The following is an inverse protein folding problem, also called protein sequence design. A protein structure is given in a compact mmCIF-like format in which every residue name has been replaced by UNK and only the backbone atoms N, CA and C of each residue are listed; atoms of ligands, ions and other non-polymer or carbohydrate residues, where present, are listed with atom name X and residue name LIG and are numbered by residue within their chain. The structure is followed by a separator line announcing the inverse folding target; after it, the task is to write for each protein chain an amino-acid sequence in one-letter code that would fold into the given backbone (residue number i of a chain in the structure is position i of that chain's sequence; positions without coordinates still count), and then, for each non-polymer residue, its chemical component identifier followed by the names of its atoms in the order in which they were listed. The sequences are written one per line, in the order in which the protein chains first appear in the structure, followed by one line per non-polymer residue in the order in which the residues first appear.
data_IF_964836339065
#
_entry.id   IF_964836339065
#
_cell.length_a   1.000
_cell.length_b   1.000
_cell.length_c   1.000
_cell.angle_alpha   90.00
_cell.angle_beta   90.00
_cell.angle_gamma   90.00
#
_symmetry.space_group_name_H-M   'P 1'
#
loop_
_entity.id
_entity.type
_entity.pdbx_description
1 polymer ?
#
# COMPACT_ATOMS: atom_id res chain seq x y z
N UNK A 1 -14.82 11.61 -8.55
CA UNK A 1 -13.50 11.99 -8.16
C UNK A 1 -13.03 10.89 -7.35
N UNK A 2 -12.15 10.73 -7.04
CA UNK A 2 -11.62 10.01 -6.43
C UNK A 2 -11.05 10.44 -5.04
N UNK A 3 -11.63 10.13 -4.22
CA UNK A 3 -11.12 10.63 -2.57
C UNK A 3 -10.44 10.09 -2.20
N UNK A 4 -9.80 10.23 -1.93
CA UNK A 4 -8.04 9.75 -1.49
C UNK A 4 -8.28 8.70 -0.95
N UNK A 5 -9.22 8.18 -0.01
CA UNK A 5 -9.37 7.21 0.88
C UNK A 5 -9.60 6.23 0.25
N UNK A 6 -9.94 5.98 -1.01
CA UNK A 6 -10.75 4.97 -1.49
C UNK A 6 -9.78 4.03 -2.40
N UNK A 7 -8.14 4.20 -2.12
CA UNK A 7 -7.08 3.66 -2.70
C UNK A 7 -6.62 2.75 -1.70
N UNK A 8 -6.96 1.38 -1.82
CA UNK A 8 -6.06 0.21 -0.92
C UNK A 8 -4.84 -0.16 -1.28
N UNK A 9 -4.58 -0.31 -2.30
CA UNK A 9 -3.67 -0.82 -3.04
C UNK A 9 -2.84 -0.67 -4.25
N UNK A 10 -1.96 -1.21 -5.03
CA UNK A 10 -1.49 -0.84 -6.48
C UNK A 10 -0.98 -2.31 -6.48
N UNK A 11 -1.32 -2.62 -7.77
CA UNK A 11 -0.44 -3.90 -8.13
C UNK A 11 0.21 -3.35 -9.27
N UNK A 12 1.26 -4.45 -9.71
CA UNK A 12 2.47 -4.65 -10.74
C UNK A 12 2.02 -5.95 -11.39
N UNK A 13 1.23 -5.72 -12.87
CA UNK A 13 1.13 -7.34 -13.19
C UNK A 13 1.08 -7.46 -14.84
N UNK A 14 1.89 -8.12 -15.12
CA UNK A 14 2.25 -8.08 -16.91
C UNK A 14 2.35 -6.48 -17.55
N UNK A 15 3.23 -5.78 -16.57
CA UNK A 15 3.29 -4.55 -17.21
C UNK A 15 2.12 -3.47 -17.44
N UNK A 16 1.57 -3.96 -16.47
CA UNK A 16 0.22 -3.05 -16.31
C UNK A 16 -0.17 -2.70 -14.68
N UNK A 17 -0.55 -1.55 -14.38
CA UNK A 17 -0.67 -1.33 -12.77
C UNK A 17 -2.01 -1.24 -12.67
N UNK A 18 -2.28 -2.06 -11.34
CA UNK A 18 -3.97 -2.08 -11.09
C UNK A 18 -3.99 -1.58 -9.74
N UNK A 19 -5.07 -0.20 -9.90
CA UNK A 19 -5.18 0.50 -8.97
C UNK A 19 -6.37 0.11 -8.05
N UNK A 20 -6.32 -0.63 -6.88
CA UNK A 20 -7.56 -1.33 -6.34
C UNK A 20 -8.41 -0.64 -5.31
N UNK A 21 -9.27 -0.03 -5.79
CA UNK A 21 -9.90 1.14 -4.50
C UNK A 21 -11.52 0.39 -3.89
N UNK A 22 -11.65 1.06 -3.14
CA UNK A 22 -13.20 0.23 -2.39
C UNK A 22 -14.13 -0.14 -3.05
N UNK A 23 -14.31 -0.11 -4.24
CA UNK A 23 -15.65 -0.11 -5.27
C UNK A 23 -15.20 -0.20 -6.56
N UNK A 24 -13.94 0.04 -6.89
CA UNK A 24 -13.65 -0.69 -8.45
C UNK A 24 -12.07 -0.67 -8.62
N UNK A 25 -11.71 -1.08 -9.56
CA UNK A 25 -10.71 -0.95 -9.63
C UNK A 25 -9.87 -0.46 -11.17
N UNK A 26 -9.02 0.25 -11.42
CA UNK A 26 -8.20 0.99 -12.54
C UNK A 26 -7.20 0.43 -12.99
N UNK A 27 -7.28 0.63 -14.40
CA UNK A 27 -5.80 0.15 -14.87
C UNK A 27 -5.03 1.92 -15.04
N UNK A 28 -3.63 1.97 -15.09
CA UNK A 28 -3.18 2.94 -15.13
C UNK A 28 -2.20 2.71 -15.69
N UNK A 29 -1.66 3.34 -16.73
CA UNK A 29 0.05 3.04 -17.29
C UNK A 29 1.34 3.44 -16.87
N UNK A 30 1.44 4.42 -15.60
CA UNK A 30 2.41 4.16 -15.07
C UNK A 30 2.83 3.55 -14.32
N UNK A 31 3.93 3.67 -14.32
CA UNK A 31 5.00 2.64 -13.41
C UNK A 31 4.78 2.56 -11.63
N UNK A 32 5.02 1.27 -11.11
CA UNK A 32 4.75 1.04 -9.78
C UNK A 32 5.28 2.33 -9.05
N UNK A 33 6.78 2.16 -9.46
CA UNK A 33 7.39 3.57 -8.85
C UNK A 33 7.36 4.60 -9.19
N UNK A 34 6.27 5.29 -10.40
CA UNK A 34 6.14 6.80 -10.43
C UNK A 34 4.35 6.83 -8.95
N UNK A 35 4.03 5.50 -9.17
CA UNK A 35 3.21 6.25 -8.04
C UNK A 35 3.54 5.41 -6.19
N UNK A 36 4.56 5.35 -6.55
CA UNK A 36 5.45 4.84 -5.06
C UNK A 36 5.77 6.47 -4.28
N UNK A 37 6.35 7.52 -5.68
CA UNK A 37 6.60 8.43 -5.64
C UNK A 37 5.66 9.72 -4.99
N UNK A 38 4.33 9.35 -6.09
CA UNK A 38 3.45 10.07 -5.62
C UNK A 38 2.41 10.10 -4.74
N UNK A 39 2.38 9.03 -4.02
CA UNK A 39 1.79 8.12 -2.90
C UNK A 39 2.70 8.38 -1.76
N UNK A 40 3.87 8.75 -1.74
CA UNK A 40 5.19 9.21 -0.88
C UNK A 40 4.14 10.14 0.06
N UNK A 41 3.68 11.42 0.02
CA UNK A 41 2.85 11.96 0.76
C UNK A 41 1.80 11.49 1.31
N UNK A 42 1.40 10.28 1.25
CA UNK A 42 0.38 9.75 1.58
C UNK A 42 0.90 8.52 2.77
N UNK A 43 2.31 8.03 2.68
CA UNK A 43 2.97 6.94 3.49
C UNK A 43 2.67 6.15 3.08
N UNK A 44 2.07 5.85 2.04
CA UNK A 44 1.87 4.29 1.34
C UNK A 44 3.08 3.38 1.21
N UNK A 45 3.57 2.51 1.51
CA UNK A 45 4.05 1.27 1.83
C UNK A 45 4.67 0.02 0.77
N UNK A 46 5.75 0.38 0.18
CA UNK A 46 6.06 -0.62 -0.92
C UNK A 46 6.04 -1.86 -0.08
N UNK A 47 5.68 -2.36 -0.22
CA UNK A 47 5.66 -4.29 0.71
C UNK A 47 6.33 -4.74 -0.47
N UNK A 48 6.77 -5.34 -1.51
CA UNK A 48 6.94 -5.78 -2.56
C UNK A 48 7.18 -5.25 -3.33
N UNK A 49 8.11 -5.99 -4.73
CA UNK A 49 8.34 -5.02 -5.84
C UNK A 49 6.68 -5.06 -6.75
N UNK A 50 5.96 -5.79 -6.58
CA UNK A 50 4.53 -5.61 -7.15
C UNK A 50 3.46 -5.37 -6.52
N UNK A 51 3.79 -4.59 -5.42
CA UNK A 51 2.59 -4.19 -4.17
C UNK A 51 3.02 -2.77 -3.91
N UNK A 52 1.90 -2.23 -3.54
CA UNK A 52 2.13 -0.73 -3.22
C UNK A 52 0.62 -0.31 -2.37
N UNK A 53 0.97 -0.17 -0.96
CA UNK A 53 -0.37 -0.14 -0.02
C UNK A 53 -0.17 0.61 0.69
N UNK A 54 -1.70 0.99 1.15
CA UNK A 54 -2.22 2.06 1.93
C UNK A 54 -2.25 1.40 3.35
N UNK A 55 -1.44 2.17 4.23
CA UNK A 55 -1.04 1.90 5.38
C UNK A 55 -2.57 2.39 6.43
N UNK A 56 -3.31 2.59 5.93
CA UNK A 56 -4.78 3.03 6.75
C UNK A 56 -5.51 1.73 6.34
N UNK A 57 -5.35 0.71 5.24
CA UNK A 57 -6.27 0.05 5.32
C UNK A 57 -5.15 -1.61 5.81
N UNK A 58 -4.37 -1.36 6.18
CA UNK A 58 -4.08 -2.56 6.71
C UNK A 58 -4.82 -2.61 8.37
N UNK A 59 -4.76 -4.20 8.08
CA UNK A 59 -5.47 -4.93 9.43
C UNK A 59 -4.28 -5.58 10.66
N UNK A 60 -3.33 -6.05 9.95
CA UNK A 60 -2.53 -6.92 10.23
C UNK A 60 -1.02 -6.86 9.53
N UNK A 61 0.21 -7.15 9.53
CA UNK A 61 1.39 -7.16 9.06
C UNK A 61 1.91 -8.62 9.63
N UNK A 62 2.54 -9.34 9.02
CA UNK A 62 3.22 -10.24 9.77
C UNK A 62 4.72 -10.26 8.82
N UNK A 63 5.33 -11.44 8.26
CA UNK A 63 6.71 -11.55 7.78
C UNK A 63 6.56 -11.70 6.57
N UNK A 64 5.41 -12.22 5.99
CA UNK A 64 5.08 -12.70 4.82
C UNK A 64 4.13 -12.49 4.02
N UNK A 65 3.46 -11.75 5.00
CA UNK A 65 1.65 -11.42 4.43
C UNK A 65 1.09 -10.49 5.39
N UNK A 66 0.34 -9.50 4.35
CA UNK A 66 -0.36 -8.33 5.16
C UNK A 66 -1.88 -8.52 4.73
N UNK A 67 -2.64 -8.43 5.80
CA UNK A 67 -4.30 -8.64 5.34
C UNK A 67 -4.32 -7.09 5.61
N UNK A 68 -5.29 -6.76 4.49
CA UNK A 68 -6.47 -5.40 4.61
C UNK A 68 -7.53 -5.45 5.73
N UNK A 69 -8.00 -4.22 5.73
CA UNK A 69 -9.53 -4.58 6.10
C UNK A 69 -10.16 -4.96 5.40
N UNK A 70 -10.46 -4.79 4.09
CA UNK A 70 -11.24 -5.67 3.28
C UNK A 70 -10.75 -7.02 3.09
N UNK A 71 -10.23 -7.47 3.76
CA UNK A 71 -9.95 -8.88 3.69
C UNK A 71 -9.06 -9.66 2.63
N UNK A 72 -8.34 -8.36 1.83
CA UNK A 72 -7.63 -8.96 0.81
C UNK A 72 -5.59 -9.58 1.72
N UNK A 73 -5.08 -10.29 0.63
CA UNK A 73 -3.76 -10.75 1.66
C UNK A 73 -2.76 -10.31 0.44
N UNK A 74 -1.87 -9.72 1.03
CA UNK A 74 -0.76 -9.48 0.08
C UNK A 74 0.23 -9.78 0.56
N UNK A 75 1.33 -10.09 -0.57
CA UNK A 75 2.68 -11.07 0.15
C UNK A 75 3.61 -9.64 0.47
N UNK A 76 4.36 -9.82 1.46
CA UNK A 76 5.83 -9.00 1.93
C UNK A 76 6.82 -9.09 1.42
N UNK A 77 7.55 -8.80 0.53
CA UNK A 77 9.08 -9.28 0.48
C UNK A 77 10.12 -9.34 1.77
N UNK A 78 10.79 -10.40 2.20
CA UNK A 78 11.27 -10.04 3.26
C UNK A 78 12.85 -9.04 3.23
N UNK A 79 13.11 -9.26 2.16
CA UNK A 79 14.10 -8.10 2.12
C UNK A 79 13.14 -6.36 2.34
N UNK A 80 12.09 -6.54 2.05
CA UNK A 80 11.68 -4.77 2.52
C UNK A 80 10.68 -5.03 3.67
N UNK A 81 10.64 -5.95 4.42
CA UNK A 81 9.94 -6.32 5.59
C UNK A 81 10.42 -5.64 6.84
N UNK A 82 11.68 -5.45 7.04
CA UNK A 82 12.55 -4.21 7.95
C UNK A 82 11.65 -2.67 7.87
N UNK A 83 12.11 -2.37 6.40
CA UNK A 83 11.55 -1.06 6.16
C UNK A 83 10.28 -0.88 6.13
N UNK A 84 9.63 -1.83 5.78
CA UNK A 84 7.95 -1.66 5.87
C UNK A 84 7.20 -1.46 7.08
N UNK A 85 7.96 -2.35 8.23
CA UNK A 85 7.60 -2.05 9.48
C UNK A 85 7.92 -1.06 10.57
N UNK A 86 9.20 -0.66 10.30
CA UNK A 86 9.51 1.06 10.54
C UNK A 86 8.76 2.26 9.93
N UNK A 87 8.53 2.19 8.31
CA UNK A 87 7.65 3.13 8.32
C UNK A 87 6.77 2.75 8.73
N UNK A 88 5.84 1.54 9.16
CA UNK A 88 4.18 1.49 9.34
C UNK A 88 4.39 2.43 11.20
N UNK A 89 5.33 1.70 11.58
CA UNK A 89 5.10 2.51 13.01
C UNK A 89 5.38 3.23 13.50
N UNK A 90 5.91 4.05 12.16
CA UNK A 90 6.51 5.52 12.32
C UNK A 90 4.81 6.05 11.84
N UNK A 91 4.27 5.85 11.09
CA UNK A 91 3.13 6.35 10.27
C UNK A 91 1.79 6.12 11.43
N UNK A 92 1.95 5.04 12.49
CA UNK A 92 0.81 4.79 13.51
C UNK A 92 1.11 5.63 14.44
N UNK A 93 2.84 6.12 14.81
CA UNK A 93 2.77 6.51 16.12
C UNK A 93 2.50 8.52 15.40
N UNK A 94 2.76 8.41 14.43
CA UNK A 94 2.23 9.88 13.57
C UNK A 94 0.32 10.26 13.62
N UNK A 95 -0.28 9.11 13.58
CA UNK A 95 -1.27 9.25 13.62
C UNK A 95 -2.22 9.28 14.64
N UNK A 96 -1.54 8.39 15.94
CA UNK A 96 -1.85 8.98 16.94
C UNK A 96 -1.50 10.17 18.00
N UNK A 97 -0.42 10.50 17.60
CA UNK A 97 0.00 11.91 17.70
C UNK A 97 -1.04 13.06 16.71
N UNK A 98 -1.54 12.93 16.36
CA UNK A 98 -2.22 13.57 15.45
C UNK A 98 -3.84 13.71 16.27
N UNK A 99 -4.34 12.77 16.81
CA UNK A 99 -5.66 12.92 17.53
C UNK A 99 -5.40 12.90 18.69
#
# INVERSE_FOLDING_TARGET
MYKRQEILYLESMRHEIWVHCEKKVFLTSETLGYWEEKLRVRSFLRVHKSFLVNPGQISRIGREMIELEDGSRLPVSRYRYPEVMARYEAWIRHAEFLE
#
